data_IF_955897402457
#
_entry.id   IF_955897402457
#
_cell.length_a   1.000
_cell.length_b   1.000
_cell.length_c   1.000
_cell.angle_alpha   90.00
_cell.angle_beta   90.00
_cell.angle_gamma   90.00
#
_symmetry.space_group_name_H-M   'P 1'
#
loop_
_entity.id
_entity.type
_entity.pdbx_description
1 polymer ?
#
# COMPACT_ATOMS: atom_id res chain seq x y z
N UNK A 1 -3.73 20.75 -21.91
CA UNK A 1 -4.60 21.23 -20.24
C UNK A 1 -3.23 22.26 -19.77
N UNK A 2 -3.99 23.30 -18.86
CA UNK A 2 -3.18 24.03 -18.67
C UNK A 2 -2.58 23.35 -16.97
N UNK A 3 -1.65 24.45 -16.67
CA UNK A 3 -0.99 23.79 -14.96
C UNK A 3 -1.77 23.48 -14.22
N UNK A 4 -2.34 24.23 -14.22
CA UNK A 4 -3.93 24.00 -13.03
C UNK A 4 -4.23 22.47 -12.94
N UNK A 5 -4.74 22.07 -14.18
CA UNK A 5 -5.20 20.86 -14.26
C UNK A 5 -4.38 19.97 -14.25
N UNK A 6 -2.97 19.58 -14.37
CA UNK A 6 -2.35 19.15 -13.59
C UNK A 6 -2.15 18.81 -12.25
N UNK A 7 -1.74 19.90 -11.76
CA UNK A 7 -2.28 20.01 -9.89
C UNK A 7 -3.12 19.51 -9.65
N UNK A 8 -4.33 19.67 -10.13
CA UNK A 8 -5.73 19.11 -9.67
C UNK A 8 -5.11 17.59 -9.32
N UNK A 9 -5.31 16.81 -11.37
CA UNK A 9 -4.96 15.19 -10.87
C UNK A 9 -3.61 14.60 -10.76
N UNK A 10 -2.82 15.20 -10.19
CA UNK A 10 -1.89 15.16 -8.81
C UNK A 10 -2.68 15.12 -7.50
N UNK A 11 -3.36 16.01 -7.17
CA UNK A 11 -3.86 16.45 -5.51
C UNK A 11 -5.11 15.13 -6.12
N UNK A 12 -5.96 14.72 -6.83
CA UNK A 12 -6.59 13.74 -6.86
C UNK A 12 -6.35 12.61 -6.44
N UNK A 13 -5.09 11.79 -7.73
CA UNK A 13 -4.36 11.10 -7.47
C UNK A 13 -3.70 10.48 -5.71
N UNK A 14 -3.31 11.97 -5.11
CA UNK A 14 -2.61 11.56 -4.27
C UNK A 14 -3.92 10.70 -3.28
N UNK A 15 -4.75 11.68 -3.36
CA UNK A 15 -6.14 11.09 -2.38
C UNK A 15 -6.36 10.17 -2.22
N UNK A 16 -6.30 9.49 -3.98
CA UNK A 16 -6.89 8.26 -4.27
C UNK A 16 -5.59 6.83 -3.68
N UNK A 17 -4.74 7.79 -3.30
CA UNK A 17 -3.16 7.04 -2.83
C UNK A 17 -3.34 6.46 -1.55
N UNK A 18 -3.84 7.56 -0.82
CA UNK A 18 -4.12 7.79 0.77
C UNK A 18 -5.49 6.84 1.35
N UNK A 19 -6.41 6.91 0.41
CA UNK A 19 -7.70 6.18 0.34
C UNK A 19 -6.81 4.32 0.26
N UNK A 20 -6.05 4.27 -0.75
CA UNK A 20 -5.85 2.71 -0.67
C UNK A 20 -5.30 2.34 0.66
N UNK A 21 -4.04 3.54 0.79
CA UNK A 21 -3.61 3.24 2.19
C UNK A 21 -4.27 2.72 3.40
N UNK A 22 -5.43 3.52 3.48
CA UNK A 22 -6.37 3.27 4.93
C UNK A 22 -7.00 2.59 4.22
N UNK A 23 -7.74 1.88 3.32
CA UNK A 23 -7.97 0.43 2.61
C UNK A 23 -7.00 -0.63 3.15
N UNK A 24 -6.20 -0.50 2.80
CA UNK A 24 -4.98 -1.39 3.33
C UNK A 24 -4.90 -1.92 4.51
N UNK A 25 -4.73 -0.84 5.10
CA UNK A 25 -4.38 -0.70 6.88
C UNK A 25 -5.84 -1.36 7.41
N UNK A 26 -6.63 -1.24 7.21
CA UNK A 26 -7.89 -1.34 7.75
C UNK A 26 -8.38 -2.63 7.50
N UNK A 27 -8.13 -3.70 6.29
CA UNK A 27 -8.03 -4.82 5.83
C UNK A 27 -7.22 -6.12 7.12
N UNK A 28 -6.02 -5.03 7.46
CA UNK A 28 -5.05 -5.75 8.04
C UNK A 28 -5.62 -5.64 9.38
N UNK A 29 -5.67 -4.51 10.10
CA UNK A 29 -6.40 -4.92 11.13
C UNK A 29 -7.49 -5.64 11.63
N UNK A 30 -8.42 -5.81 10.82
CA UNK A 30 -9.94 -6.51 10.72
C UNK A 30 -9.08 -8.22 10.92
N UNK A 31 -7.96 -8.49 9.88
CA UNK A 31 -7.58 -9.55 9.89
C UNK A 31 -6.56 -10.08 11.35
N UNK A 32 -5.79 -9.53 11.93
CA UNK A 32 -5.14 -9.26 13.06
C UNK A 32 -6.71 -9.50 14.24
N UNK A 33 -7.17 -9.05 13.99
CA UNK A 33 -8.75 -8.91 15.14
C UNK A 33 -9.45 -10.62 14.57
N UNK A 34 -9.62 -10.83 13.83
CA UNK A 34 -10.49 -11.69 13.60
C UNK A 34 -9.52 -13.07 14.04
N UNK A 35 -7.77 -13.02 14.01
CA UNK A 35 -6.76 -14.23 14.33
C UNK A 35 -7.12 -13.94 15.84
N UNK A 36 -6.56 -13.02 16.48
CA UNK A 36 -6.82 -12.84 17.95
C UNK A 36 -8.62 -13.00 18.55
N UNK A 37 -9.44 -12.84 17.64
CA UNK A 37 -10.79 -12.66 19.16
C UNK A 37 -10.97 -14.53 18.22
N UNK A 38 -10.89 -14.96 17.63
CA UNK A 38 -11.48 -16.16 17.10
C UNK A 38 -10.90 -17.28 17.66
N UNK A 39 -11.58 -17.36 18.83
CA UNK A 39 -11.16 -18.75 20.02
C UNK A 39 -10.93 -20.39 18.87
N UNK A 40 -12.08 -20.81 18.36
CA UNK A 40 -11.20 -21.57 17.19
C UNK A 40 -10.23 -21.46 16.24
N UNK A 41 -9.52 -23.00 16.10
CA UNK A 41 -8.25 -22.78 15.43
C UNK A 41 -8.61 -23.28 13.80
N UNK A 42 -8.47 -22.46 13.33
CA UNK A 42 -8.28 -22.96 11.60
C UNK A 42 -7.99 -24.14 10.59
N UNK A 43 -8.83 -24.90 10.34
CA UNK A 43 -8.31 -25.82 9.15
C UNK A 43 -7.30 -25.98 8.27
N UNK A 44 -6.76 -26.83 7.81
CA UNK A 44 -5.86 -27.00 6.99
C UNK A 44 -6.70 -25.66 5.54
N UNK A 45 -7.34 -26.71 5.31
CA UNK A 45 -8.37 -26.01 4.08
C UNK A 45 -8.66 -24.35 4.06
N UNK A 46 -8.95 -23.99 5.40
CA UNK A 46 -9.55 -22.45 6.15
C UNK A 46 -8.47 -21.64 5.43
N UNK A 47 -7.05 -22.37 6.29
CA UNK A 47 -6.04 -21.45 6.10
C UNK A 47 -5.44 -21.85 4.66
N UNK A 48 -5.27 -21.96 3.91
CA UNK A 48 -5.37 -21.98 2.36
C UNK A 48 -5.90 -21.12 1.46
N UNK A 49 -7.05 -21.59 2.08
CA UNK A 49 -7.94 -20.40 1.32
C UNK A 49 -8.12 -18.89 2.01
N UNK A 50 -7.37 -18.47 3.08
CA UNK A 50 -7.41 -17.64 3.47
C UNK A 50 -6.24 -16.51 3.15
N UNK A 51 -4.99 -17.95 3.31
CA UNK A 51 -3.66 -17.14 2.41
C UNK A 51 -4.12 -16.72 0.71
N UNK A 52 -5.25 -17.57 0.08
CA UNK A 52 -4.84 -17.36 -0.99
C UNK A 52 -6.01 -15.84 -1.78
N UNK A 53 -7.26 -16.01 -0.94
CA UNK A 53 -7.98 -14.58 -0.90
C UNK A 53 -6.86 -13.81 -0.37
N UNK A 54 -5.96 -13.61 0.68
CA UNK A 54 -5.22 -12.31 1.10
C UNK A 54 -3.88 -12.45 0.12
N UNK A 55 -3.41 -12.92 -0.52
CA UNK A 55 -2.88 -12.91 -1.90
C UNK A 55 -3.46 -11.90 -2.72
N UNK A 56 -4.38 -12.56 -3.41
CA UNK A 56 -5.19 -12.12 -4.45
C UNK A 56 -5.36 -10.43 -3.77
N UNK A 57 -5.93 -10.11 -2.79
CA UNK A 57 -6.43 -8.41 -2.51
C UNK A 57 -4.82 -8.10 -2.34
N UNK A 58 -3.59 -8.32 -1.23
CA UNK A 58 -2.84 -7.52 -1.66
C UNK A 58 -1.85 -7.64 -2.63
N UNK A 59 -2.50 -8.46 -3.60
CA UNK A 59 -1.73 -8.40 -5.26
C UNK A 59 -2.45 -7.25 -5.92
N UNK A 60 -3.83 -6.74 -5.97
CA UNK A 60 -4.75 -6.02 -6.43
C UNK A 60 -4.31 -4.52 -6.10
N UNK A 61 -4.33 -4.64 -4.40
CA UNK A 61 -4.19 -3.37 -3.76
C UNK A 61 -2.58 -2.95 -3.95
N UNK A 62 -1.90 -3.75 -4.30
CA UNK A 62 -0.19 -3.32 -4.70
C UNK A 62 -0.20 -2.89 -6.06
N UNK A 63 -1.35 -3.40 -6.87
CA UNK A 63 -0.63 -3.44 -8.35
C UNK A 63 -1.46 -1.81 -8.68
N UNK A 64 -2.82 -1.80 -7.74
CA UNK A 64 -3.71 0.06 -7.30
C UNK A 64 -3.10 0.93 -7.44
N UNK A 65 -2.20 1.03 -5.75
CA UNK A 65 -1.08 2.14 -5.43
C UNK A 65 -0.38 2.26 -6.51
N UNK A 66 0.66 1.25 -6.85
CA UNK A 66 1.79 1.47 -8.10
C UNK A 66 1.13 2.27 -9.27
N UNK A 67 0.13 1.78 -10.14
CA UNK A 67 -0.41 2.42 -10.89
C UNK A 67 -0.50 4.01 -10.46
N UNK A 68 -1.16 4.53 -9.33
CA UNK A 68 -1.81 5.61 -8.66
C UNK A 68 -0.23 6.54 -8.92
N UNK A 69 0.60 6.03 -7.79
CA UNK A 69 2.09 6.24 -7.75
C UNK A 69 2.56 6.70 -9.08
N UNK A 70 2.41 5.94 -9.96
CA UNK A 70 3.14 6.21 -11.48
C UNK A 70 2.36 7.38 -12.04
N UNK A 71 1.05 7.49 -11.90
CA UNK A 71 0.29 8.46 -12.48
C UNK A 71 0.58 9.61 -12.07
N UNK A 72 1.04 9.57 -10.73
CA UNK A 72 1.50 10.95 -9.91
C UNK A 72 2.85 11.49 -10.16
N UNK A 73 3.83 10.28 -10.45
CA UNK A 73 5.03 10.78 -10.64
C UNK A 73 4.79 11.50 -12.44
N UNK A 74 4.10 10.58 -13.50
CA UNK A 74 4.08 11.40 -14.72
C UNK A 74 3.32 12.60 -14.61
N UNK A 75 2.55 13.14 -14.11
CA UNK A 75 1.58 13.81 -13.92
C UNK A 75 2.66 14.79 -12.94
N UNK A 76 4.04 15.13 -12.52
CA UNK A 76 4.35 15.65 -11.78
C UNK A 76 5.97 15.99 -12.63
N UNK A 77 6.31 15.16 -13.66
CA UNK A 77 7.06 15.73 -14.56
C UNK A 77 6.60 16.22 -15.66
N UNK A 78 5.65 16.05 -15.84
CA UNK A 78 4.78 17.03 -17.15
C UNK A 78 4.22 18.56 -16.29
N UNK A 79 4.11 18.75 -14.96
CA UNK A 79 4.01 19.77 -14.69
C UNK A 79 5.45 20.54 -14.68
N UNK A 80 6.52 19.59 -14.29
CA UNK A 80 8.01 20.23 -14.78
C UNK A 80 8.44 20.36 -15.97
N UNK A 81 8.18 19.79 -17.12
CA UNK A 81 7.96 20.10 -18.22
C UNK A 81 7.64 21.64 -18.91
N UNK A 82 5.99 21.54 -18.13
CA UNK A 82 5.66 22.78 -18.66
C UNK A 82 5.97 23.94 -17.96
N UNK A 83 6.82 24.18 -16.73
CA UNK A 83 7.64 25.26 -16.32
C UNK A 83 9.02 25.54 -16.71
N UNK A 84 9.48 24.83 -16.95
CA UNK A 84 11.29 25.09 -18.27
C UNK A 84 10.37 25.96 -19.35
N UNK A 85 9.09 26.44 -20.14
CA UNK A 85 8.68 26.57 -21.16
C UNK A 85 7.97 28.21 -20.54
N UNK A 86 7.59 28.21 -19.38
CA UNK A 86 7.18 29.49 -18.78
C UNK A 86 7.81 29.67 -17.33
N UNK A 87 8.91 30.12 -17.18
CA UNK A 87 9.97 30.72 -16.35
C UNK A 87 9.07 31.81 -15.33
N UNK A 88 8.06 32.31 -15.72
CA UNK A 88 7.24 33.50 -15.30
C UNK A 88 6.79 32.81 -13.64
N UNK A 89 6.06 31.66 -13.91
CA UNK A 89 5.53 30.76 -12.78
C UNK A 89 6.26 30.84 -11.68
N UNK A 90 6.73 31.34 -11.17
CA UNK A 90 7.39 31.12 -10.36
C UNK A 90 6.50 30.54 -8.59
N UNK A 91 5.40 29.61 -8.58
CA UNK A 91 4.52 29.46 -7.22
C UNK A 91 4.77 28.21 -7.25
N UNK A 92 4.93 28.32 -5.52
CA UNK A 92 5.32 27.65 -4.38
C UNK A 92 4.65 26.00 -4.59
N UNK A 93 3.70 26.01 -5.10
CA UNK A 93 3.03 24.88 -6.02
C UNK A 93 4.13 24.00 -6.82
N UNK A 94 4.37 24.63 -7.62
CA UNK A 94 5.46 24.25 -8.83
C UNK A 94 7.15 24.29 -8.62
N UNK A 95 7.26 24.58 -7.18
CA UNK A 95 8.94 24.30 -6.74
C UNK A 95 8.63 22.64 -6.10
N UNK A 96 7.19 22.69 -5.53
CA UNK A 96 7.17 21.11 -4.70
C UNK A 96 6.75 19.89 -5.47
N UNK A 97 6.53 19.94 -6.75
CA UNK A 97 6.52 18.76 -7.66
C UNK A 97 7.72 18.31 -8.37
N UNK A 98 8.40 19.92 -8.55
CA UNK A 98 10.06 19.93 -9.07
C UNK A 98 10.95 19.00 -7.66
N UNK A 99 10.43 19.35 -6.81
CA UNK A 99 11.01 18.82 -6.04
C UNK A 99 10.97 17.00 -5.32
N UNK A 100 9.33 16.85 -5.60
CA UNK A 100 9.27 15.75 -5.87
C UNK A 100 9.48 14.55 -6.45
N UNK A 101 9.86 15.21 -8.03
CA UNK A 101 10.21 14.63 -9.25
C UNK A 101 12.13 14.64 -8.80
N UNK A 102 13.05 15.24 -8.30
CA UNK A 102 14.21 15.74 -8.73
C UNK A 102 14.30 14.81 -6.61
N UNK A 103 14.07 14.49 -5.56
CA UNK A 103 14.21 14.25 -4.79
C UNK A 103 14.42 12.38 -4.34
N UNK A 104 13.92 11.73 -5.49
CA UNK A 104 13.70 10.01 -5.07
C UNK A 104 12.54 9.83 -4.56
N UNK A 105 12.09 10.55 -4.13
CA UNK A 105 10.23 10.88 -3.52
C UNK A 105 9.71 9.74 -4.37
N UNK A 106 9.29 9.43 -5.39
CA UNK A 106 8.78 8.57 -6.47
C UNK A 106 9.23 7.17 -5.89
N UNK A 107 10.58 7.03 -6.09
CA UNK A 107 11.51 5.57 -5.92
C UNK A 107 11.46 5.21 -4.52
N UNK A 108 11.45 6.35 -3.78
CA UNK A 108 10.93 5.61 -1.93
C UNK A 108 9.62 5.21 -2.01
N UNK A 109 8.94 5.64 -2.83
CA UNK A 109 7.38 5.44 -2.67
C UNK A 109 6.87 4.37 -3.32
N UNK A 110 8.01 3.63 -4.57
CA UNK A 110 7.81 2.21 -4.88
C UNK A 110 8.22 1.04 -4.01
N UNK A 111 9.56 1.36 -3.32
CA UNK A 111 10.20 0.70 -2.01
C UNK A 111 9.04 0.52 -1.06
N UNK A 112 8.35 1.37 -0.15
CA UNK A 112 7.91 1.65 0.90
C UNK A 112 6.52 1.08 0.12
N UNK A 113 5.81 0.81 -0.63
CA UNK A 113 4.66 0.36 -1.26
C UNK A 113 4.97 -1.25 -1.21
N UNK A 114 5.93 -1.40 -2.11
CA UNK A 114 6.36 -2.82 -1.96
C UNK A 114 6.41 -3.66 -0.91
N UNK A 115 7.65 -2.99 -0.05
CA UNK A 115 7.60 -3.49 1.11
C UNK A 115 6.98 -3.77 2.19
N UNK A 116 6.01 -3.07 2.06
CA UNK A 116 4.97 -3.03 3.42
C UNK A 116 3.83 -4.10 2.99
N UNK A 117 3.55 -4.20 1.20
CA UNK A 117 2.57 -5.49 1.26
C UNK A 117 3.24 -6.43 1.46
N UNK A 118 4.77 -6.76 0.93
CA UNK A 118 5.43 -7.81 1.18
C UNK A 118 5.75 -8.49 3.00
N UNK A 119 5.78 -7.26 3.50
CA UNK A 119 5.79 -7.68 5.29
C UNK A 119 4.16 -8.16 5.81
N UNK A 120 3.37 -7.23 5.03
CA UNK A 120 1.68 -7.57 5.52
C UNK A 120 1.50 -9.40 4.70
N UNK A 121 1.97 -9.61 4.20
CA UNK A 121 1.62 -10.94 3.26
C UNK A 121 2.42 -11.98 4.15
N UNK A 122 3.64 -11.66 4.58
CA UNK A 122 4.39 -12.59 5.60
C UNK A 122 3.90 -12.67 6.75
N UNK A 123 3.07 -11.65 7.45
CA UNK A 123 2.68 -11.37 8.77
C UNK A 123 1.53 -12.16 8.54
N UNK A 124 0.48 -12.54 7.85
CA UNK A 124 -0.57 -12.81 7.80
C UNK A 124 -0.54 -14.18 7.35
N UNK A 125 0.56 -14.75 6.43
CA UNK A 125 0.65 -16.55 6.45
C UNK A 125 1.51 -16.25 7.57
N UNK A 126 2.16 -16.11 8.56
CA UNK A 126 2.75 -16.30 9.83
C UNK A 126 1.57 -16.79 10.92
N UNK A 127 0.83 -15.43 10.60
CA UNK A 127 -0.11 -15.69 11.64
C UNK A 127 -1.23 -16.35 11.77
N UNK A 128 -1.57 -16.89 10.58
CA UNK A 128 -2.46 -18.49 10.01
C UNK A 128 -1.53 -19.79 9.94
N UNK A 129 -0.78 -19.77 10.01
CA UNK A 129 0.32 -21.00 10.13
C UNK A 129 0.78 -21.02 11.95
N UNK A 130 0.67 -20.07 12.36
CA UNK A 130 1.76 -20.30 14.05
C UNK A 130 0.51 -20.55 14.65
N UNK A 131 -0.99 -20.21 14.39
CA UNK A 131 -2.05 -20.86 15.22
C UNK A 131 -2.10 -22.47 15.21
N UNK A 132 -1.19 -23.02 14.28
CA UNK A 132 -0.84 -24.81 14.61
C UNK A 132 -0.09 -24.81 15.37
N UNK A 133 0.92 -23.80 16.23
CA UNK A 133 2.23 -24.38 16.81
C UNK A 133 1.92 -24.07 18.73
N UNK A 134 0.98 -23.34 18.83
CA UNK A 134 0.28 -22.99 19.82
C UNK A 134 -0.69 -24.49 20.80
N UNK A 135 -1.29 -25.09 19.90
CA UNK A 135 -1.91 -25.99 20.04
C UNK A 135 -1.00 -27.47 20.26
N UNK A 136 -0.19 -27.64 19.55
CA UNK A 136 1.00 -28.64 20.05
C UNK A 136 1.69 -28.43 21.34
N UNK A 137 2.08 -27.00 21.64
CA UNK A 137 2.59 -26.71 22.88
C UNK A 137 1.54 -26.65 24.37
N UNK A 138 0.46 -26.71 23.69
CA UNK A 138 -0.84 -26.51 25.10
C UNK A 138 -1.32 -27.81 25.17
N UNK A 139 -1.16 -29.33 24.34
CA UNK A 139 -1.23 -30.34 24.48
C UNK A 139 0.07 -31.12 25.40
N UNK A 140 0.79 -30.53 25.48
CA UNK A 140 1.81 -31.00 26.01
C UNK A 140 2.04 -30.63 27.79
N UNK A 141 1.54 -29.73 27.26
CA UNK A 141 1.36 -28.66 28.67
C UNK A 141 -0.33 -29.03 29.88
N UNK A 142 -0.89 -30.18 29.49
CA UNK A 142 -1.75 -30.63 30.37
C UNK A 142 -1.56 -31.58 31.13
N UNK A 143 -1.36 -31.43 32.39
CA UNK A 143 -0.70 -32.81 33.36
C UNK A 143 -1.32 -34.07 33.29
#
# INVERSE_FOLDING_TARGET
MTPESYISVAMETGHRLDTQWGLYISVHLALFGAVLYVRRPLGMAEKVIGIGLYTVFGVYSLRVMLSLRDLLERTAHQVDAMLEKDASANDLVLGYFSNLSNSGHFANGTISITSVHFIGLAMVASALLSGTSWRLLRRKLKP
#
